data_IF_698679149218
#
_entry.id   IF_698679149218
#
_cell.length_a   1.000
_cell.length_b   1.000
_cell.length_c   1.000
_cell.angle_alpha   90.00
_cell.angle_beta   90.00
_cell.angle_gamma   90.00
#
_symmetry.space_group_name_H-M   'P 1'
#
loop_
_entity.id
_entity.type
_entity.pdbx_description
1 polymer ?
#
# COMPACT_ATOMS: atom_id res chain seq x y z
N UNK A 1 3.10 8.54 -0.37
CA UNK A 1 1.68 8.83 -0.37
C UNK A 1 0.85 7.86 0.02
N UNK A 2 -0.43 8.03 0.76
CA UNK A 2 -1.36 7.62 1.46
C UNK A 2 -2.52 7.71 -0.11
N UNK A 3 -3.22 6.32 -0.25
CA UNK A 3 -4.53 5.91 -0.53
C UNK A 3 -5.32 5.82 0.44
N UNK A 4 -6.48 5.82 0.05
CA UNK A 4 -7.81 5.84 0.91
C UNK A 4 -8.61 4.41 0.29
N UNK A 5 -8.18 3.96 -0.50
CA UNK A 5 -9.15 2.96 -1.39
C UNK A 5 -8.08 1.98 -2.37
N UNK A 6 -7.70 0.65 -2.47
CA UNK A 6 -7.38 -0.28 -3.17
C UNK A 6 -7.20 0.12 -4.87
N UNK A 7 -8.39 0.82 -4.69
CA UNK A 7 -9.12 1.40 -6.44
C UNK A 7 -8.15 2.37 -6.38
N UNK A 8 -8.15 2.89 -5.94
CA UNK A 8 -7.08 4.36 -6.13
C UNK A 8 -5.62 4.16 -5.98
N UNK A 9 -4.87 3.34 -5.41
CA UNK A 9 -3.90 2.99 -5.64
C UNK A 9 -3.55 2.23 -6.70
N UNK A 10 -4.62 1.41 -7.14
CA UNK A 10 -4.29 0.49 -8.79
C UNK A 10 -4.49 1.56 -10.00
N UNK A 11 -5.53 2.78 -9.42
CA UNK A 11 -5.66 3.86 -10.70
C UNK A 11 -4.32 4.88 -10.59
N UNK A 12 -3.75 4.68 -9.68
CA UNK A 12 -2.29 5.75 -9.69
C UNK A 12 -1.04 4.91 -10.33
N UNK A 13 -0.93 3.33 -10.07
CA UNK A 13 -0.16 2.99 -10.64
C UNK A 13 -0.23 2.48 -11.88
N UNK A 14 -1.61 2.53 -12.53
CA UNK A 14 -1.89 2.09 -14.24
C UNK A 14 -1.56 3.35 -14.48
N UNK A 15 -1.82 4.92 -14.37
CA UNK A 15 -1.51 6.25 -14.81
C UNK A 15 0.23 6.32 -14.82
N UNK A 16 0.28 5.99 -14.11
CA UNK A 16 1.94 6.15 -13.89
C UNK A 16 2.72 4.89 -14.73
N UNK A 17 2.18 4.15 -15.60
CA UNK A 17 2.65 2.83 -16.15
C UNK A 17 3.41 1.96 -15.53
N UNK A 18 3.17 1.78 -14.06
CA UNK A 18 3.53 0.39 -13.17
C UNK A 18 3.16 -0.36 -12.79
N UNK A 19 1.73 -0.59 -13.56
CA UNK A 19 0.79 -1.45 -13.44
C UNK A 19 1.15 -3.25 -13.87
N UNK A 20 1.64 -3.75 -13.67
CA UNK A 20 1.85 -5.21 -13.65
C UNK A 20 1.24 -6.13 -13.40
N UNK A 21 0.80 -7.57 -13.60
CA UNK A 21 -0.09 -8.22 -13.24
C UNK A 21 0.66 -9.56 -11.94
N UNK A 22 1.85 -9.47 -11.65
CA UNK A 22 3.18 -9.82 -11.01
C UNK A 22 3.16 -9.23 -9.72
N UNK A 23 3.04 -8.29 -9.89
CA UNK A 23 2.91 -6.76 -9.11
C UNK A 23 1.58 -6.98 -7.93
N UNK A 24 0.41 -7.00 -8.89
CA UNK A 24 -0.66 -7.30 -8.22
C UNK A 24 -0.86 -7.77 -7.36
N UNK A 25 -0.58 -9.58 -7.55
CA UNK A 25 -0.50 -10.83 -6.75
C UNK A 25 0.70 -10.18 -5.62
N UNK A 26 1.56 -10.25 -5.24
CA UNK A 26 2.82 -9.43 -4.55
C UNK A 26 1.73 -8.49 -3.15
N UNK A 27 1.43 -7.22 -4.12
CA UNK A 27 0.61 -6.52 -3.32
C UNK A 27 -0.48 -6.77 -2.53
N UNK A 28 -1.33 -7.73 -3.23
CA UNK A 28 -2.77 -8.84 -2.93
C UNK A 28 -2.23 -9.88 -1.56
N UNK A 29 -0.90 -10.50 -1.90
CA UNK A 29 -0.46 -11.12 -0.65
C UNK A 29 0.08 -10.65 0.60
N UNK A 30 0.73 -9.32 0.32
CA UNK A 30 0.94 -8.72 1.07
C UNK A 30 -0.31 -8.09 2.21
N UNK A 31 -1.26 -7.73 1.56
CA UNK A 31 -2.53 -6.95 2.19
C UNK A 31 -3.28 -8.16 2.85
N UNK A 32 -2.99 -9.44 2.48
CA UNK A 32 -4.42 -10.46 3.11
C UNK A 32 -3.10 -10.98 4.40
N UNK A 33 -1.95 -10.69 3.94
CA UNK A 33 -0.69 -11.26 5.61
C UNK A 33 -1.00 -9.71 6.62
N UNK A 34 -1.26 -8.73 5.95
CA UNK A 34 -0.99 -7.50 6.87
C UNK A 34 -2.61 -6.54 7.28
N UNK A 35 -3.36 -7.06 7.16
CA UNK A 35 -4.79 -6.82 7.24
C UNK A 35 -5.39 -6.43 8.28
N UNK A 36 -4.87 -6.77 9.50
CA UNK A 36 -4.85 -6.77 10.47
C UNK A 36 -4.17 -5.55 11.45
N UNK A 37 -3.10 -5.30 10.96
CA UNK A 37 -2.42 -3.37 11.84
C UNK A 37 -2.98 -2.68 12.03
N UNK A 38 -3.64 -2.98 13.01
CA UNK A 38 -5.03 -2.01 13.37
C UNK A 38 -4.39 -0.48 13.70
N UNK A 39 -4.54 0.62 13.66
CA UNK A 39 -4.50 1.72 13.93
C UNK A 39 -5.33 2.94 14.66
N UNK A 40 -4.89 3.72 15.52
CA UNK A 40 -6.06 4.40 15.95
C UNK A 40 -6.33 6.06 15.44
N UNK A 41 -5.33 6.29 14.37
CA UNK A 41 -4.78 7.28 13.43
C UNK A 41 -4.78 7.32 12.29
N UNK A 42 -5.73 7.74 11.45
CA UNK A 42 -5.29 7.37 10.03
C UNK A 42 -4.58 8.05 9.08
N UNK A 43 -3.60 8.52 9.47
CA UNK A 43 -2.36 9.61 9.06
C UNK A 43 -0.71 8.55 9.83
N UNK A 44 -1.40 7.60 10.68
CA UNK A 44 -0.55 6.53 11.45
C UNK A 44 -0.17 5.84 10.13
N UNK A 45 1.68 5.75 10.09
CA UNK A 45 2.55 4.97 8.88
C UNK A 45 2.38 3.32 9.35
N UNK A 46 2.88 2.67 8.01
CA UNK A 46 2.94 1.24 8.52
C UNK A 46 4.05 1.26 8.72
N UNK A 47 4.28 0.39 9.98
CA UNK A 47 5.59 -0.32 10.45
C UNK A 47 6.10 -1.91 9.24
N UNK A 48 4.93 -2.26 8.60
CA UNK A 48 5.72 -3.37 8.01
C UNK A 48 5.78 -2.58 6.32
N UNK A 49 6.75 -2.96 5.62
CA UNK A 49 7.22 -2.71 4.37
C UNK A 49 7.36 -3.66 3.30
N UNK A 50 6.94 -3.78 1.96
CA UNK A 50 7.34 -4.28 1.14
C UNK A 50 7.80 -3.67 0.22
N UNK A 51 9.26 -3.90 -0.33
CA UNK A 51 9.79 -3.27 -1.84
C UNK A 51 9.14 -4.01 -3.07
N UNK A 52 8.53 -3.07 -3.62
CA UNK A 52 7.96 -3.19 -5.38
C UNK A 52 9.03 -2.66 -6.18
N UNK A 53 10.14 -3.35 -6.72
CA UNK A 53 10.56 -3.03 -7.94
C UNK A 53 9.34 -2.82 -9.39
N UNK A 54 9.18 -1.79 -9.45
CA UNK A 54 8.31 -0.89 -10.41
C UNK A 54 9.07 -0.82 -11.47
N UNK A 55 9.80 -0.52 -13.12
CA UNK A 55 10.15 -0.43 -13.61
C UNK A 55 11.62 0.44 -13.57
N UNK A 56 12.53 -0.01 -13.33
CA UNK A 56 13.74 0.33 -12.55
C UNK A 56 13.52 0.97 -11.27
N UNK A 57 12.67 1.45 -10.85
CA UNK A 57 12.34 2.25 -9.79
C UNK A 57 12.21 1.44 -8.71
N UNK A 58 12.30 1.65 -7.07
CA UNK A 58 11.98 0.92 -5.80
C UNK A 58 10.88 1.67 -4.82
N UNK A 59 9.73 1.03 -5.15
CA UNK A 59 8.84 1.93 -3.89
C UNK A 59 8.80 1.21 -2.68
N UNK A 60 8.56 1.40 -1.49
CA UNK A 60 8.28 1.03 -0.44
C UNK A 60 6.79 0.86 -0.14
N UNK A 61 5.52 0.07 -0.61
CA UNK A 61 4.38 -0.77 -0.21
C UNK A 61 4.37 -0.83 1.76
N UNK A 62 2.90 -0.24 2.17
CA UNK A 62 2.39 -0.68 3.62
C UNK A 62 1.11 -0.51 3.40
N UNK A 63 0.22 -1.04 3.91
CA UNK A 63 -1.20 -1.00 4.36
C UNK A 63 -0.47 -0.66 6.60
N UNK A 64 -2.28 0.21 6.40
CA UNK A 64 -2.68 0.26 7.81
C UNK A 64 -4.08 -0.29 7.94
N UNK A 65 -4.92 -0.41 9.02
CA UNK A 65 -6.23 -0.82 8.83
C UNK A 65 -6.70 -0.24 10.45
N UNK A 66 -8.21 0.77 9.63
CA UNK A 66 -8.87 0.98 11.07
C UNK A 66 -10.25 0.86 11.33
N UNK A 67 -10.63 0.64 12.34
CA UNK A 67 -11.89 0.35 13.00
C UNK A 67 -12.68 1.62 12.53
N UNK A 68 -13.72 2.31 11.88
CA UNK A 68 -14.41 3.36 11.78
C UNK A 68 -15.68 3.41 12.57
N UNK A 69 -16.55 1.93 12.66
CA UNK A 69 -17.37 1.68 13.44
C UNK A 69 -17.51 -0.07 13.38
N UNK A 70 -18.79 -0.41 14.62
CA UNK A 70 -18.42 -1.59 14.96
C UNK A 70 -18.92 -2.63 13.58
N UNK A 71 -17.62 -3.43 13.41
CA UNK A 71 -17.61 -4.35 11.97
C UNK A 71 -17.06 -3.61 10.72
N UNK A 72 -16.52 -2.29 10.46
CA UNK A 72 -16.57 -1.81 9.47
C UNK A 72 -14.91 -1.11 9.40
N UNK A 73 -14.25 -2.00 8.92
CA UNK A 73 -12.84 -1.55 8.91
C UNK A 73 -12.32 -1.19 7.34
N UNK A 74 -11.91 -0.27 7.63
CA UNK A 74 -11.27 1.03 6.51
C UNK A 74 -9.74 0.12 6.22
N UNK A 75 -8.73 0.30 4.94
CA UNK A 75 -7.60 0.23 4.96
C UNK A 75 -7.26 1.42 4.38
N UNK A 76 -5.94 1.34 4.76
CA UNK A 76 -5.06 3.02 3.80
C UNK A 76 -4.08 2.03 3.90
N UNK A 77 -3.60 2.37 2.09
CA UNK A 77 -2.55 1.81 1.65
C UNK A 77 -1.50 3.09 1.44
N UNK A 78 -0.37 2.60 1.75
CA UNK A 78 0.72 3.50 1.46
C UNK A 78 2.15 3.21 0.59
N UNK A 79 2.38 4.20 -0.08
CA UNK A 79 3.64 3.88 -1.20
C UNK A 79 4.59 4.99 -0.94
N UNK A 80 5.59 4.45 -1.26
CA UNK A 80 6.87 5.63 -0.52
C UNK A 80 7.94 5.23 -2.05
N UNK A 81 8.25 6.31 -2.92
CA UNK A 81 9.15 6.40 -3.98
C UNK A 81 10.56 6.48 -3.25
N UNK A 82 11.75 5.58 -2.87
CA UNK A 82 12.66 5.34 -2.39
C UNK A 82 13.54 5.22 -3.23
N UNK A 83 14.40 6.84 -3.17
CA UNK A 83 15.10 6.86 -3.81
C UNK A 83 16.85 6.79 -2.94
N UNK A 84 17.52 5.71 -3.89
CA UNK A 84 18.58 5.66 -3.43
C UNK A 84 19.39 6.60 -3.50
N UNK A 85 20.17 7.46 -2.40
CA UNK A 85 21.23 8.46 -2.56
C UNK A 85 22.11 7.24 -3.03
N UNK A 86 22.52 7.96 -4.13
CA UNK A 86 23.93 6.81 -4.52
C UNK A 86 25.24 7.84 -3.91
#
# INVERSE_FOLDING_TARGET
MKFNSYCELIDYLNKENYYEDFIIKEIENFIYLNKDTFVEDENTEPNNLFDLKLKGKIFSFGITSMNIRKGEIKYYYWLYETIKEQ
#
